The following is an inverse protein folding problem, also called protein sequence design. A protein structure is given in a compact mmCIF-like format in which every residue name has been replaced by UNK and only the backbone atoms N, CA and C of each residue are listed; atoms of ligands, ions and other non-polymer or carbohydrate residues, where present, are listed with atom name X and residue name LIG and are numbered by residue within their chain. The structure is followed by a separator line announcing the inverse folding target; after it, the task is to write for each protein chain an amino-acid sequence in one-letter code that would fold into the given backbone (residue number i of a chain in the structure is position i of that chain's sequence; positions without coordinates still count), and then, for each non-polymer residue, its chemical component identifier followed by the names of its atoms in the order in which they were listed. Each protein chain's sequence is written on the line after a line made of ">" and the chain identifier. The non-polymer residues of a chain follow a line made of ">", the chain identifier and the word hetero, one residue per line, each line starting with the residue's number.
data_IF_628556523376
#
_entry.id   IF_628556523376
#
_cell.length_a   1.000
_cell.length_b   1.000
_cell.length_c   1.000
_cell.angle_alpha   90.00
_cell.angle_beta   90.00
_cell.angle_gamma   90.00
#
_symmetry.space_group_name_H-M   'P 1'
#
loop_
_entity.id
_entity.type
_entity.pdbx_description
1 polymer ?
#
# COMPACT_ATOMS: atom_id res chain seq x y z
N UNK A 1 27.63 18.02 -59.84
CA UNK A 1 26.48 18.98 -58.60
C UNK A 1 25.58 17.29 -58.37
N UNK A 2 26.40 16.66 -56.88
CA UNK A 2 25.51 15.54 -56.44
C UNK A 2 24.81 15.70 -55.01
N UNK A 3 23.50 15.47 -54.86
CA UNK A 3 22.87 15.54 -54.32
C UNK A 3 22.96 14.63 -53.09
N UNK A 4 23.42 14.84 -52.10
CA UNK A 4 23.59 13.60 -50.92
C UNK A 4 22.37 13.74 -49.48
N UNK A 5 21.40 12.64 -50.34
CA UNK A 5 20.43 12.24 -48.83
C UNK A 5 21.24 12.14 -47.80
N UNK A 6 20.66 12.95 -46.52
CA UNK A 6 21.10 12.21 -45.59
C UNK A 6 20.13 11.57 -44.78
N UNK A 7 19.75 10.59 -44.19
CA UNK A 7 18.65 9.54 -43.57
C UNK A 7 19.20 9.80 -41.92
N UNK A 8 18.39 10.92 -41.73
CA UNK A 8 18.30 10.84 -39.51
C UNK A 8 17.27 10.03 -39.27
N UNK A 9 17.28 8.36 -39.63
CA UNK A 9 17.10 7.60 -38.56
C UNK A 9 18.17 6.51 -38.13
N UNK A 10 18.57 7.18 -36.81
CA UNK A 10 19.17 6.52 -36.51
C UNK A 10 19.80 7.06 -34.38
N UNK A 11 19.51 6.39 -33.69
CA UNK A 11 20.07 5.97 -32.30
C UNK A 11 19.63 7.41 -31.14
N UNK A 12 18.41 7.11 -30.99
CA UNK A 12 17.96 7.35 -29.34
C UNK A 12 18.15 5.98 -28.59
N UNK A 13 19.04 5.51 -28.12
CA UNK A 13 19.15 4.70 -26.98
C UNK A 13 18.39 5.22 -26.05
N UNK A 14 17.91 4.76 -25.46
CA UNK A 14 16.57 5.28 -24.24
C UNK A 14 17.82 4.13 -22.99
N UNK A 15 18.48 4.66 -22.47
CA UNK A 15 19.42 4.43 -20.88
C UNK A 15 18.14 4.31 -20.29
N UNK A 16 17.67 3.02 -19.50
CA UNK A 16 16.85 2.38 -18.67
C UNK A 16 17.50 3.53 -17.48
N UNK A 17 16.66 4.52 -16.80
CA UNK A 17 16.67 5.26 -15.97
C UNK A 17 16.96 3.87 -14.39
N UNK A 18 18.03 4.20 -13.61
CA UNK A 18 18.57 3.01 -12.84
C UNK A 18 17.67 3.39 -11.40
N UNK A 19 16.86 2.77 -11.28
CA UNK A 19 15.70 3.05 -9.65
C UNK A 19 16.75 3.09 -8.65
N UNK A 20 16.65 4.56 -7.85
CA UNK A 20 17.19 4.87 -6.94
C UNK A 20 17.64 3.56 -5.96
N UNK A 21 18.67 3.11 -4.47
CA UNK A 21 18.67 2.24 -3.87
C UNK A 21 17.43 2.38 -2.96
N UNK A 22 16.74 3.64 -2.48
CA UNK A 22 15.69 3.72 -1.93
C UNK A 22 14.48 3.22 -2.11
N UNK A 23 14.33 3.13 -3.30
CA UNK A 23 12.73 2.40 -4.42
C UNK A 23 12.88 1.32 -3.85
N UNK A 24 14.46 0.68 -4.25
CA UNK A 24 14.44 -1.08 -4.09
C UNK A 24 14.31 -1.13 -2.54
N UNK A 25 14.74 -0.80 -1.58
CA UNK A 25 14.43 -1.05 -0.42
C UNK A 25 12.85 -0.92 -0.07
N UNK A 26 12.10 0.09 -0.65
CA UNK A 26 10.46 0.42 -0.36
C UNK A 26 9.80 -0.77 -0.86
N UNK A 27 10.52 -1.12 -2.34
CA UNK A 27 9.98 -2.33 -2.96
C UNK A 27 10.11 -3.57 -2.73
N UNK A 28 11.75 -3.92 -1.95
CA UNK A 28 11.96 -5.43 -0.89
C UNK A 28 10.64 -5.16 0.23
N UNK A 29 10.20 -4.11 0.40
CA UNK A 29 9.54 -3.99 1.94
C UNK A 29 8.21 -4.08 1.61
N UNK A 30 7.43 -4.13 0.12
CA UNK A 30 6.23 -3.79 0.07
C UNK A 30 5.98 -5.69 -0.30
N UNK A 31 7.00 -5.98 -1.24
CA UNK A 31 6.87 -7.27 -1.70
C UNK A 31 7.33 -8.48 -1.18
N UNK A 32 7.95 -8.06 0.35
CA UNK A 32 7.74 -9.27 1.64
C UNK A 32 6.67 -8.73 2.17
N UNK A 33 5.85 -7.96 2.02
CA UNK A 33 4.66 -7.71 3.11
C UNK A 33 3.67 -8.21 2.25
N UNK A 34 3.65 -8.25 0.72
CA UNK A 34 2.58 -8.68 -0.04
C UNK A 34 2.68 -10.35 0.18
N UNK A 35 4.04 -10.75 -0.21
CA UNK A 35 4.17 -12.23 -0.13
C UNK A 35 3.92 -13.16 1.22
N UNK A 36 4.29 -12.25 2.51
CA UNK A 36 3.74 -12.72 3.91
C UNK A 36 2.22 -12.48 3.91
N UNK A 37 1.37 -11.82 3.52
CA UNK A 37 0.12 -11.53 3.28
C UNK A 37 -0.47 -12.58 2.45
N UNK A 38 0.10 -12.62 1.24
CA UNK A 38 -0.46 -13.69 0.44
C UNK A 38 -0.19 -15.21 0.71
N UNK A 39 0.94 -15.53 1.30
CA UNK A 39 1.38 -16.93 1.51
C UNK A 39 0.32 -17.24 2.68
N UNK A 40 -0.16 -16.13 3.67
CA UNK A 40 -1.16 -16.64 4.86
C UNK A 40 -2.92 -16.83 4.21
N UNK A 41 -3.04 -16.21 2.97
CA UNK A 41 -4.41 -16.02 3.01
C UNK A 41 -4.57 -17.59 1.54
N UNK A 42 -3.68 -17.42 1.12
CA UNK A 42 -3.45 -19.27 -0.07
C UNK A 42 -3.26 -20.13 0.65
N UNK A 43 -2.85 -20.39 2.13
CA UNK A 43 -2.89 -21.67 2.39
C UNK A 43 -3.89 -22.14 3.34
N UNK A 44 -5.08 -21.37 2.99
CA UNK A 44 -6.61 -21.78 4.41
C UNK A 44 -7.91 -21.64 3.18
N UNK A 45 -7.46 -21.17 2.31
CA UNK A 45 -8.84 -21.03 1.28
C UNK A 45 -9.16 -22.27 0.32
N UNK A 46 -8.21 -23.32 -0.27
CA UNK A 46 -8.62 -23.59 -1.61
C UNK A 46 -7.67 -24.90 -1.26
N UNK A 47 -7.82 -26.27 -0.34
CA UNK A 47 -7.71 -27.05 -0.39
C UNK A 47 -9.25 -28.07 0.50
N UNK A 48 -10.18 -27.58 0.59
CA UNK A 48 -11.26 -28.31 1.21
C UNK A 48 -12.67 -28.04 0.50
N UNK A 49 -12.20 -28.54 -1.17
CA UNK A 49 -13.44 -28.49 -2.34
C UNK A 49 -12.68 -29.38 -3.22
N UNK A 50 -12.67 -30.88 -2.84
CA UNK A 50 -12.76 -32.27 -3.31
C UNK A 50 -12.03 -32.90 -2.44
N UNK A 51 -13.19 -33.34 -1.56
CA UNK A 51 -13.50 -34.99 -1.61
C UNK A 51 -14.85 -35.08 -2.08
N UNK A 52 -14.43 -35.56 -3.38
CA UNK A 52 -15.41 -36.67 -4.19
C UNK A 52 -15.50 -37.52 -2.66
N UNK A 53 -16.72 -37.78 -2.74
CA UNK A 53 -17.05 -39.09 -2.40
C UNK A 53 -17.19 -40.42 -2.87
N UNK A 54 -15.56 -40.31 -2.38
CA UNK A 54 -15.02 -41.98 -2.36
C UNK A 54 -15.41 -43.25 -1.45
N UNK A 55 -16.82 -43.03 -2.52
CA UNK A 55 -17.56 -44.45 -1.26
C UNK A 55 -16.68 -45.83 -1.74
N UNK A 56 -16.07 -45.74 -0.59
CA UNK A 56 -15.49 -46.50 0.31
C UNK A 56 -16.42 -47.59 0.69
N UNK A 57 -17.34 -48.49 -0.27
CA UNK A 57 -17.72 -49.88 -0.04
C UNK A 57 -16.44 -50.43 0.53
N UNK A 58 -16.86 -50.54 2.27
CA UNK A 58 -16.55 -51.78 2.90
C UNK A 58 -17.11 -53.12 2.42
N UNK A 59 -17.05 -53.57 1.46
CA UNK A 59 -16.70 -55.06 2.02
C UNK A 59 -16.02 -55.92 2.85
N UNK A 60 -17.72 -55.86 3.59
CA UNK A 60 -17.28 -56.86 4.85
C UNK A 60 -18.16 -57.80 5.44
N UNK A 61 -18.67 -58.84 4.43
CA UNK A 61 -19.50 -59.68 4.73
C UNK A 61 -18.54 -60.95 5.90
N UNK A 62 -19.28 -60.28 6.88
CA UNK A 62 -19.11 -61.51 7.95
C UNK A 62 -19.35 -62.68 7.85
N UNK A 63 -18.91 -63.67 7.65
CA UNK A 63 -19.39 -65.14 7.34
C UNK A 63 -20.22 -65.30 8.91
N UNK A 64 -20.98 -65.24 8.87
CA UNK A 64 -21.98 -65.76 9.98
C UNK A 64 -22.08 -67.20 10.16
N UNK A 65 -21.12 -67.82 10.66
CA UNK A 65 -20.28 -68.92 11.23
C UNK A 65 -21.50 -69.80 12.26
N UNK A 66 -22.95 -70.36 11.81
CA UNK A 66 -23.87 -71.24 12.50
C UNK A 66 -22.90 -72.19 12.80
N UNK A 67 -23.12 -71.89 13.74
CA UNK A 67 -22.83 -73.20 15.22
C UNK A 67 -24.24 -73.70 15.48
N UNK A 68 -24.34 -74.88 15.70
CA UNK A 68 -25.25 -75.95 15.76
C UNK A 68 -25.35 -75.16 17.36
N UNK A 69 -26.60 -75.06 17.82
CA UNK A 69 -27.55 -75.35 19.19
C UNK A 69 -27.47 -76.42 20.01
N UNK A 70 -26.63 -76.89 20.63
CA UNK A 70 -26.65 -78.18 21.60
C UNK A 70 -27.08 -77.65 22.63
N UNK A 71 -28.45 -77.81 22.63
CA UNK A 71 -29.18 -77.63 24.13
C UNK A 71 -28.74 -78.62 25.23
N UNK A 72 -27.88 -78.26 26.37
CA UNK A 72 -27.48 -78.53 27.34
C UNK A 72 -28.23 -77.97 28.45
N UNK A 73 -29.23 -78.24 28.94
CA UNK A 73 -30.57 -78.19 30.23
C UNK A 73 -29.28 -78.93 31.46
N UNK A 74 -29.39 -77.96 31.82
CA UNK A 74 -28.93 -77.49 33.11
C UNK A 74 -29.08 -76.51 33.82
N UNK A 75 -29.63 -76.57 35.51
CA UNK A 75 -29.92 -76.16 37.01
C UNK A 75 -29.76 -74.37 37.07
N UNK A 76 -31.20 -74.34 36.71
CA UNK A 76 -31.55 -73.02 37.83
C UNK A 76 -32.10 -73.47 39.17
N UNK A 77 -30.90 -72.54 40.03
CA UNK A 77 -31.30 -72.04 41.52
C UNK A 77 -30.56 -71.27 42.10
N UNK A 78 -29.12 -71.04 41.43
CA UNK A 78 -28.07 -69.51 42.33
C UNK A 78 -28.40 -68.53 41.52
N UNK A 79 -28.94 -68.66 40.68
CA UNK A 79 -28.71 -67.10 39.79
C UNK A 79 -29.62 -66.05 39.92
N UNK A 80 -30.41 -65.90 40.68
CA UNK A 80 -31.75 -64.82 40.89
C UNK A 80 -31.28 -63.70 41.98
N UNK A 81 -30.08 -64.26 43.10
CA UNK A 81 -29.21 -63.15 43.61
C UNK A 81 -28.01 -62.30 42.80
N UNK A 82 -27.54 -62.86 42.30
CA UNK A 82 -26.65 -62.44 41.53
C UNK A 82 -26.98 -61.40 40.41
N UNK A 83 -28.12 -61.81 39.78
CA UNK A 83 -29.08 -61.19 38.94
C UNK A 83 -29.63 -59.81 39.26
N UNK A 84 -30.30 -60.01 40.46
CA UNK A 84 -30.38 -58.69 41.34
C UNK A 84 -29.69 -57.64 41.56
N UNK A 85 -28.69 -58.20 42.52
CA UNK A 85 -26.86 -57.44 42.53
C UNK A 85 -26.48 -56.69 41.50
N UNK A 86 -26.36 -57.18 40.04
CA UNK A 86 -25.97 -56.29 38.71
C UNK A 86 -27.15 -55.42 38.43
N UNK A 87 -28.63 -55.94 38.15
CA UNK A 87 -29.48 -54.72 38.31
C UNK A 87 -29.50 -53.58 38.57
N UNK A 88 -28.89 -53.62 40.40
CA UNK A 88 -28.68 -52.64 40.78
C UNK A 88 -27.68 -52.03 40.18
N UNK A 89 -26.30 -52.41 40.57
CA UNK A 89 -24.98 -51.99 39.57
C UNK A 89 -25.41 -51.10 38.68
N UNK A 90 -26.38 -51.74 37.68
CA UNK A 90 -26.55 -51.60 36.38
C UNK A 90 -27.75 -50.06 36.46
N UNK A 91 -28.29 -49.93 37.03
CA UNK A 91 -29.01 -48.73 37.84
C UNK A 91 -27.90 -47.70 38.03
N UNK A 92 -27.23 -47.84 39.01
CA UNK A 92 -26.58 -46.74 39.29
C UNK A 92 -25.47 -46.37 38.22
N UNK A 93 -25.10 -46.85 37.28
CA UNK A 93 -24.22 -47.17 36.29
C UNK A 93 -24.63 -46.03 35.27
N UNK A 94 -26.29 -46.70 34.65
CA UNK A 94 -27.07 -45.46 34.09
C UNK A 94 -27.42 -44.19 34.51
N UNK A 95 -27.48 -44.22 35.87
CA UNK A 95 -27.69 -43.03 36.72
C UNK A 95 -26.20 -41.90 36.58
N UNK A 96 -24.86 -42.52 36.75
CA UNK A 96 -23.77 -42.09 36.28
C UNK A 96 -23.85 -41.70 34.74
N UNK A 97 -24.16 -42.47 33.96
CA UNK A 97 -23.86 -42.11 32.73
C UNK A 97 -24.84 -41.03 32.06
N UNK A 98 -26.01 -40.53 32.55
CA UNK A 98 -26.98 -39.20 32.52
C UNK A 98 -26.46 -38.38 32.90
N UNK A 99 -25.93 -38.05 34.15
CA UNK A 99 -24.95 -37.04 34.72
C UNK A 99 -23.77 -36.73 33.78
N UNK A 100 -23.18 -37.61 33.62
CA UNK A 100 -22.03 -37.55 32.66
C UNK A 100 -22.50 -36.71 31.58
N UNK A 101 -23.10 -37.36 30.45
CA UNK A 101 -23.95 -36.78 29.05
C UNK A 101 -24.52 -35.42 29.45
N UNK A 102 -25.03 -35.18 30.26
CA UNK A 102 -25.65 -33.82 31.16
C UNK A 102 -24.02 -32.87 31.39
N UNK A 103 -23.62 -33.33 31.67
CA UNK A 103 -21.76 -32.60 32.01
C UNK A 103 -21.35 -32.12 30.61
N UNK A 104 -21.15 -33.47 29.92
CA UNK A 104 -20.72 -33.13 28.55
C UNK A 104 -21.32 -32.23 27.57
N UNK A 105 -22.43 -32.18 27.57
CA UNK A 105 -23.19 -31.35 27.11
C UNK A 105 -23.20 -29.70 27.18
N UNK A 106 -23.00 -29.65 29.00
CA UNK A 106 -22.89 -28.46 29.46
C UNK A 106 -21.52 -27.66 28.94
N UNK A 107 -20.69 -28.75 28.77
CA UNK A 107 -19.27 -28.34 28.90
C UNK A 107 -18.99 -27.77 26.91
N UNK A 108 -19.68 -28.79 26.33
CA UNK A 108 -19.86 -28.48 24.23
C UNK A 108 -20.43 -27.88 24.32
N UNK A 109 -21.61 -26.74 24.99
CA UNK A 109 -22.54 -25.30 24.58
C UNK A 109 -21.33 -24.36 24.77
N UNK A 110 -21.12 -24.49 26.37
CA UNK A 110 -20.20 -23.56 26.67
C UNK A 110 -18.72 -23.26 25.72
N UNK A 111 -17.89 -24.45 25.03
CA UNK A 111 -16.94 -24.16 24.33
C UNK A 111 -17.30 -23.47 23.07
N UNK A 112 -19.05 -23.86 22.47
CA UNK A 112 -19.09 -23.30 21.18
C UNK A 112 -19.49 -21.60 21.47
N UNK A 113 -20.13 -21.41 22.59
CA UNK A 113 -19.93 -19.88 23.02
C UNK A 113 -18.53 -19.10 22.76
N UNK A 114 -18.09 -19.86 23.64
CA UNK A 114 -16.46 -18.87 23.72
C UNK A 114 -16.11 -19.26 22.58
N UNK A 115 -16.06 -20.49 21.70
CA UNK A 115 -15.47 -20.32 20.04
C UNK A 115 -15.88 -19.08 19.35
N UNK A 116 -17.51 -18.83 19.44
CA UNK A 116 -17.98 -17.82 19.00
C UNK A 116 -17.90 -16.57 19.18
N UNK A 117 -17.52 -15.97 20.72
CA UNK A 117 -17.06 -14.61 20.95
C UNK A 117 -15.67 -15.15 20.45
N UNK A 118 -14.47 -15.52 20.45
CA UNK A 118 -13.01 -15.00 20.30
C UNK A 118 -13.51 -15.50 18.38
N UNK A 119 -14.11 -15.58 17.59
CA UNK A 119 -14.57 -15.46 16.59
C UNK A 119 -15.16 -14.06 16.11
N UNK A 120 -15.87 -13.66 16.84
CA UNK A 120 -16.77 -12.46 16.91
C UNK A 120 -15.53 -11.14 17.04
N UNK A 121 -14.99 -11.41 18.15
CA UNK A 121 -13.48 -10.34 18.32
C UNK A 121 -12.49 -10.64 17.52
N UNK A 122 -11.85 -11.53 17.17
CA UNK A 122 -11.18 -11.61 16.14
C UNK A 122 -11.68 -11.35 14.68
N UNK A 123 -13.20 -11.37 14.01
CA UNK A 123 -13.21 -10.49 13.04
C UNK A 123 -13.66 -8.65 13.71
N UNK A 124 -13.88 -8.40 14.70
CA UNK A 124 -13.69 -6.70 14.92
C UNK A 124 -12.56 -6.17 14.68
N UNK A 125 -11.70 -7.47 15.36
CA UNK A 125 -10.14 -6.39 15.45
C UNK A 125 -9.67 -6.65 14.04
N UNK A 126 -10.01 -7.72 13.59
CA UNK A 126 -9.13 -7.49 11.84
C UNK A 126 -10.22 -6.38 11.14
N UNK A 127 -11.48 -6.26 11.27
CA UNK A 127 -11.87 -5.23 10.41
C UNK A 127 -11.82 -3.34 11.33
N UNK A 128 -11.17 -3.51 12.30
CA UNK A 128 -10.69 -2.28 12.99
C UNK A 128 -8.99 -2.14 12.27
N UNK A 129 -8.25 -3.05 12.36
CA UNK A 129 -6.81 -2.87 11.83
C UNK A 129 -7.00 -2.70 10.48
N UNK A 130 -8.12 -2.96 9.36
CA UNK A 130 -8.56 -2.80 8.12
C UNK A 130 -8.67 -1.62 7.63
N UNK A 131 -9.52 -0.95 8.48
CA UNK A 131 -10.27 0.21 8.56
C UNK A 131 -8.97 1.31 9.06
N UNK A 132 -8.20 1.11 9.56
CA UNK A 132 -6.89 1.69 9.92
C UNK A 132 -6.00 1.79 9.18
N UNK A 133 -5.40 0.97 8.74
CA UNK A 133 -4.37 1.10 7.33
C UNK A 133 -5.17 1.43 5.90
N UNK A 134 -6.35 1.33 6.03
CA UNK A 134 -7.33 2.35 4.66
C UNK A 134 -7.04 3.82 4.45
N UNK A 135 -7.41 3.94 6.45
CA UNK A 135 -7.17 5.49 6.42
C UNK A 135 -6.04 5.99 6.50
N UNK A 136 -4.92 5.12 6.48
CA UNK A 136 -3.67 5.41 6.74
C UNK A 136 -3.26 5.73 5.07
N UNK A 137 -3.54 4.86 4.15
CA UNK A 137 -3.37 5.03 2.82
C UNK A 137 -3.94 6.23 2.29
N UNK A 138 -5.24 6.58 2.70
CA UNK A 138 -6.16 7.39 2.22
C UNK A 138 -5.46 8.57 2.60
N UNK A 139 -5.19 8.76 3.78
CA UNK A 139 -3.90 10.01 4.31
C UNK A 139 -2.53 10.45 3.82
N UNK A 140 -1.55 9.13 3.24
CA UNK A 140 -0.62 9.21 2.78
C UNK A 140 -0.68 9.64 1.39
N UNK A 141 -2.14 9.26 0.63
CA UNK A 141 -2.85 9.47 -0.90
C UNK A 141 -2.67 11.17 -0.79
N UNK A 142 -3.35 11.21 -0.13
CA UNK A 142 -4.00 12.84 0.44
C UNK A 142 -2.17 13.50 0.16
N UNK A 143 -1.72 12.76 0.85
CA UNK A 143 -0.32 13.89 1.36
C UNK A 143 0.07 13.59 -0.10
N UNK A 144 0.74 12.98 -0.83
CA UNK A 144 0.94 12.63 -2.42
C UNK A 144 0.59 13.89 -3.50
N UNK A 145 -0.86 14.03 -3.46
CA UNK A 145 -1.52 14.62 -4.12
C UNK A 145 -0.97 16.03 -3.77
N UNK A 146 -1.48 16.38 -2.45
CA UNK A 146 -1.60 17.78 -1.66
C UNK A 146 0.35 18.49 -1.96
N UNK A 147 1.08 17.61 -2.00
CA UNK A 147 2.39 17.98 -2.27
C UNK A 147 3.04 17.85 -3.63
N UNK A 148 2.18 17.75 -4.66
CA UNK A 148 2.63 17.51 -6.46
C UNK A 148 2.64 19.16 -6.70
N UNK A 149 3.71 19.55 -7.03
CA UNK A 149 3.99 20.74 -8.12
C UNK A 149 2.80 21.12 -8.78
N UNK A 150 2.08 22.19 -8.64
CA UNK A 150 1.20 22.63 -9.52
C UNK A 150 1.99 23.16 -10.71
N UNK A 151 1.13 22.33 -11.97
CA UNK A 151 1.39 22.79 -13.46
C UNK A 151 0.79 24.17 -14.03
N UNK A 152 1.47 25.37 -14.16
CA UNK A 152 0.56 26.56 -14.67
C UNK A 152 -0.23 26.11 -15.68
N UNK A 153 -1.62 26.80 -16.25
CA UNK A 153 -2.45 27.21 -17.14
C UNK A 153 -1.99 27.39 -17.95
N UNK A 154 -1.76 26.76 -19.29
CA UNK A 154 -1.32 27.92 -20.45
C UNK A 154 -2.85 28.40 -20.93
N UNK A 155 -2.51 29.27 -21.68
CA UNK A 155 -3.78 30.33 -22.56
C UNK A 155 -4.43 29.70 -23.20
N UNK A 156 -4.22 28.52 -23.92
CA UNK A 156 -5.11 27.59 -24.59
C UNK A 156 -5.98 27.13 -23.72
N UNK A 157 -5.42 26.46 -22.72
CA UNK A 157 -6.73 25.74 -21.55
C UNK A 157 -7.20 26.79 -20.58
N UNK A 158 -6.85 27.91 -20.87
CA UNK A 158 -7.66 28.86 -19.71
C UNK A 158 -8.63 29.16 -20.78
N UNK A 159 -8.83 29.70 -22.25
CA UNK A 159 -9.52 29.71 -23.43
C UNK A 159 -10.41 28.55 -23.05
N UNK A 160 -10.07 27.19 -23.03
CA UNK A 160 -10.79 25.87 -23.15
C UNK A 160 -11.90 25.84 -22.21
N UNK A 161 -11.55 26.32 -20.96
CA UNK A 161 -12.53 26.21 -19.76
C UNK A 161 -13.68 27.14 -19.78
N UNK A 162 -13.13 28.61 -20.28
CA UNK A 162 -14.43 29.77 -20.17
C UNK A 162 -15.49 29.57 -21.38
N UNK A 163 -14.51 28.84 -22.17
CA UNK A 163 -15.78 28.94 -23.36
C UNK A 163 -16.59 27.11 -23.21
N UNK A 164 -18.16 27.68 -22.98
CA UNK A 164 -19.15 26.99 -22.66
C UNK A 164 -19.13 26.04 -24.43
N UNK A 165 -19.81 24.98 -23.89
CA UNK A 165 -20.48 24.21 -25.75
C UNK A 165 -19.23 24.10 -26.70
N UNK A 166 -19.62 23.17 -27.32
CA UNK A 166 -18.70 22.88 -28.49
C UNK A 166 -17.75 21.44 -28.20
N UNK A 167 -17.56 20.72 -29.41
CA UNK A 167 -16.58 19.87 -28.85
C UNK A 167 -15.01 20.60 -28.73
N UNK A 168 -14.53 19.43 -28.19
CA UNK A 168 -12.53 19.89 -27.62
C UNK A 168 -12.20 20.02 -29.15
N UNK A 169 -12.45 19.43 -30.41
CA UNK A 169 -11.51 19.59 -31.75
C UNK A 169 -12.33 20.93 -32.05
N UNK A 170 -13.72 21.71 -32.15
CA UNK A 170 -13.89 22.99 -32.12
C UNK A 170 -13.15 24.06 -31.67
N UNK A 171 -13.35 23.76 -30.50
CA UNK A 171 -12.30 24.78 -29.73
C UNK A 171 -11.04 25.27 -30.32
N UNK A 172 -10.09 23.61 -30.12
CA UNK A 172 -9.20 23.94 -30.60
C UNK A 172 -8.89 24.46 -31.69
N UNK A 173 -9.79 24.01 -33.25
CA UNK A 173 -9.76 25.03 -34.56
C UNK A 173 -10.13 26.51 -33.59
N UNK A 174 -10.93 27.10 -33.20
CA UNK A 174 -11.09 28.20 -32.85
C UNK A 174 -10.38 29.07 -32.31
N UNK A 175 -9.51 27.87 -31.33
CA UNK A 175 -8.17 28.65 -31.30
C UNK A 175 -7.01 29.28 -32.23
N UNK A 176 -6.86 28.37 -33.05
CA UNK A 176 -5.92 28.72 -33.96
C UNK A 176 -6.52 29.47 -34.87
N UNK A 177 -7.58 30.14 -34.85
CA UNK A 177 -8.21 31.07 -35.87
C UNK A 177 -8.35 32.58 -35.38
N UNK A 178 -7.83 32.73 -33.74
CA UNK A 178 -8.01 33.82 -32.93
C UNK A 178 -6.71 34.67 -33.60
N UNK A 179 -6.93 35.63 -33.22
CA UNK A 179 -5.79 36.38 -33.88
C UNK A 179 -4.99 36.55 -32.75
N UNK A 180 -3.75 37.58 -32.98
CA UNK A 180 -2.47 37.55 -31.94
C UNK A 180 -2.37 38.16 -30.80
N UNK A 181 -3.52 39.59 -30.97
CA UNK A 181 -3.72 40.46 -29.87
C UNK A 181 -4.83 39.61 -28.76
N UNK A 182 -6.05 38.72 -29.93
CA UNK A 182 -6.89 38.29 -28.71
C UNK A 182 -5.90 37.00 -27.80
N UNK A 183 -5.09 36.44 -28.56
CA UNK A 183 -4.25 35.28 -27.33
C UNK A 183 -3.44 36.14 -26.52
N UNK A 184 -3.27 37.02 -26.95
CA UNK A 184 -1.89 37.97 -25.65
C UNK A 184 -3.24 37.98 -24.51
N UNK A 185 -4.43 38.47 -24.34
CA UNK A 185 -5.37 38.88 -23.52
C UNK A 185 -5.49 37.28 -23.02
N UNK A 186 -5.35 35.90 -23.40
CA UNK A 186 -6.17 34.80 -23.04
C UNK A 186 -4.13 34.51 -22.19
N UNK A 187 -3.00 34.88 -22.56
CA UNK A 187 -2.48 35.00 -21.41
C UNK A 187 -2.19 35.57 -20.43
N UNK A 188 -2.70 36.57 -20.52
CA UNK A 188 -2.78 37.59 -19.51
C UNK A 188 -3.18 36.70 -18.17
N UNK A 189 -5.19 36.82 -18.80
CA UNK A 189 -6.07 35.53 -18.43
C UNK A 189 -5.37 34.70 -17.42
N UNK A 190 -4.71 33.67 -18.43
CA UNK A 190 -3.86 32.30 -17.77
C UNK A 190 -2.57 32.53 -16.79
N UNK A 191 -2.00 33.77 -16.97
CA UNK A 191 -0.95 34.30 -16.37
C UNK A 191 -1.81 34.51 -14.42
N UNK A 192 -2.90 35.65 -14.41
CA UNK A 192 -3.69 36.04 -13.42
C UNK A 192 -4.16 34.48 -13.10
N UNK A 193 -4.32 33.29 -13.43
CA UNK A 193 -5.04 32.21 -12.87
C UNK A 193 -3.88 31.28 -12.17
N UNK A 194 -2.78 31.61 -12.48
CA UNK A 194 -1.60 31.39 -11.92
C UNK A 194 -0.72 31.84 -11.09
N UNK A 195 -1.14 32.89 -10.93
CA UNK A 195 -0.81 33.55 -9.54
C UNK A 195 -1.34 33.58 -8.99
N UNK A 196 -3.09 33.41 -8.71
CA UNK A 196 -3.81 33.26 -7.76
C UNK A 196 -3.88 31.91 -7.40
N UNK A 197 -3.57 30.80 -8.08
CA UNK A 197 -3.08 29.40 -7.69
C UNK A 197 -2.26 29.64 -7.01
N UNK A 198 -1.05 29.74 -7.38
CA UNK A 198 0.39 29.69 -6.61
C UNK A 198 0.37 30.65 -5.20
N UNK A 199 -0.47 31.72 -5.04
CA UNK A 199 -0.89 32.53 -3.71
C UNK A 199 -1.38 31.68 -2.37
N UNK A 200 -2.30 30.40 -3.68
CA UNK A 200 -3.09 29.07 -2.39
C UNK A 200 -2.33 28.26 -1.92
N UNK A 201 -1.47 27.92 -3.03
CA UNK A 201 -0.94 26.59 -3.33
C UNK A 201 1.03 27.26 -2.84
N UNK A 202 1.00 27.57 -2.09
CA UNK A 202 2.66 28.34 -2.15
C UNK A 202 3.61 26.94 -2.74
N UNK A 203 4.78 27.30 -3.48
CA UNK A 203 5.67 26.14 -3.96
C UNK A 203 6.74 25.74 -3.01
N UNK A 204 7.00 24.58 -3.65
CA UNK A 204 7.74 24.24 -2.14
C UNK A 204 8.97 24.37 -1.92
N UNK A 205 9.59 24.75 -0.60
CA UNK A 205 10.76 25.46 -0.54
C UNK A 205 11.84 24.78 -0.66
N UNK A 206 13.14 25.57 -1.05
CA UNK A 206 14.13 25.16 -1.95
C UNK A 206 14.99 24.11 -0.82
N UNK A 207 15.54 23.20 -1.07
CA UNK A 207 15.88 21.80 -0.26
C UNK A 207 17.40 22.77 -0.04
N UNK A 208 17.69 22.24 1.02
CA UNK A 208 19.34 22.77 1.19
C UNK A 208 20.41 22.24 0.70
N UNK A 209 20.94 22.67 0.02
CA UNK A 209 22.37 22.36 -0.43
C UNK A 209 23.13 21.25 0.05
N UNK A 210 23.28 20.08 -0.32
CA UNK A 210 24.70 18.85 0.56
C UNK A 210 25.85 19.27 0.50
N UNK A 211 26.84 18.89 1.35
CA UNK A 211 28.21 19.79 1.47
C UNK A 211 28.93 19.40 -0.17
N UNK A 212 28.42 18.13 -0.81
CA UNK A 212 29.13 18.44 -2.28
C UNK A 212 28.48 19.77 -3.26
N UNK A 213 27.25 20.44 -3.12
CA UNK A 213 26.69 21.03 -3.66
C UNK A 213 27.22 22.48 -3.45
N UNK A 214 27.39 22.78 -2.15
CA UNK A 214 28.15 23.68 -1.79
C UNK A 214 29.69 23.82 -1.91
N UNK A 215 30.34 22.93 -2.18
CA UNK A 215 31.68 22.58 -3.03
C UNK A 215 31.53 22.96 -4.16
N UNK A 216 30.72 22.44 -4.87
CA UNK A 216 30.88 22.70 -6.56
C UNK A 216 30.46 23.92 -6.53
N UNK A 217 29.45 24.66 -6.36
CA UNK A 217 29.42 26.37 -5.89
C UNK A 217 30.37 26.93 -5.64
N UNK A 218 31.39 26.65 -5.15
CA UNK A 218 32.78 27.44 -4.63
C UNK A 218 33.45 26.74 -5.75
N UNK A 219 33.97 26.18 -5.91
CA UNK A 219 34.86 25.33 -7.56
C UNK A 219 34.00 25.68 -8.56
N UNK A 220 33.30 25.70 -9.06
CA UNK A 220 32.84 26.45 -10.40
C UNK A 220 32.84 27.90 -10.36
N UNK A 221 33.14 28.72 -9.48
CA UNK A 221 33.41 29.77 -9.09
C UNK A 221 34.77 30.09 -9.55
N UNK A 222 36.02 29.33 -9.37
CA UNK A 222 37.31 29.35 -9.30
C UNK A 222 37.96 29.51 -11.28
N UNK A 223 38.79 30.65 -10.76
CA UNK A 223 39.38 30.96 -12.49
C UNK A 223 39.84 29.45 -12.79
N UNK A 224 40.53 28.91 -12.18
CA UNK A 224 41.17 27.30 -12.51
C UNK A 224 40.64 26.87 -13.84
N UNK A 225 38.80 26.53 -13.76
CA UNK A 225 38.60 26.18 -15.01
C UNK A 225 37.53 26.79 -15.19
N UNK A 226 38.31 28.80 -15.79
CA UNK A 226 37.14 29.33 -16.56
C UNK A 226 37.39 28.57 -18.09
N UNK A 227 38.14 28.40 -18.54
CA UNK A 227 38.60 27.97 -19.92
C UNK A 227 38.18 26.39 -20.85
N UNK A 228 37.65 25.67 -19.27
CA UNK A 228 37.11 24.68 -19.83
C UNK A 228 35.49 24.06 -19.87
N UNK A 229 35.54 23.72 -21.10
CA UNK A 229 33.51 22.94 -21.26
C UNK A 229 33.13 22.72 -19.82
N UNK A 230 32.04 22.81 -19.96
CA UNK A 230 31.07 22.69 -18.20
C UNK A 230 31.22 21.20 -17.87
N UNK A 231 30.95 20.35 -19.37
CA UNK A 231 31.45 19.05 -18.96
C UNK A 231 32.22 18.56 -18.14
N UNK A 232 33.51 18.76 -18.85
CA UNK A 232 35.19 18.42 -18.40
C UNK A 232 35.09 19.03 -16.94
N UNK A 233 35.18 20.57 -16.79
CA UNK A 233 34.97 21.39 -15.82
C UNK A 233 34.35 20.29 -14.30
N UNK A 234 33.06 19.68 -14.65
CA UNK A 234 32.31 19.54 -13.72
C UNK A 234 32.90 18.02 -13.47
N UNK A 235 33.67 17.05 -14.45
CA UNK A 235 34.30 15.84 -13.81
C UNK A 235 35.79 16.29 -13.01
N UNK A 236 36.46 16.93 -13.58
CA UNK A 236 37.53 17.35 -12.55
C UNK A 236 37.14 18.02 -10.99
N UNK A 237 36.19 18.88 -10.78
CA UNK A 237 35.44 19.29 -9.35
C UNK A 237 35.05 17.96 -8.99
N UNK A 238 34.38 16.95 -9.68
CA UNK A 238 34.08 15.45 -9.17
C UNK A 238 35.19 14.77 -8.81
N UNK A 239 36.16 14.71 -9.31
CA UNK A 239 37.28 14.05 -8.77
C UNK A 239 38.29 14.99 -7.46
N UNK A 240 38.21 16.13 -7.44
CA UNK A 240 39.13 17.10 -6.64
C UNK A 240 38.14 16.69 -5.48
N UNK A 241 36.59 16.55 -5.39
CA UNK A 241 35.69 16.31 -4.38
C UNK A 241 36.26 14.67 -3.36
N UNK A 242 36.48 13.67 -4.30
CA UNK A 242 36.66 12.51 -4.29
C UNK A 242 38.12 12.11 -3.49
N UNK A 243 39.28 12.96 -4.06
CA UNK A 243 40.51 13.49 -3.42
C UNK A 243 40.59 14.06 -2.03
N UNK A 244 39.41 14.69 -1.35
CA UNK A 244 39.67 15.58 -0.56
C UNK A 244 38.98 14.46 0.76
N UNK A 245 40.13 14.51 1.85
CA UNK A 245 39.78 14.15 2.87
C UNK A 245 38.34 14.20 4.23
N UNK A 246 37.82 13.58 4.77
CA UNK A 246 36.81 13.69 5.55
C UNK A 246 36.40 14.89 6.38
N UNK A 247 37.83 15.38 7.11
CA UNK A 247 37.49 16.65 7.52
C UNK A 247 37.59 17.94 6.54
N UNK A 248 37.74 18.03 5.41
CA UNK A 248 37.88 18.97 4.66
C UNK A 248 36.47 18.80 4.01
N UNK A 249 35.74 17.79 3.65
CA UNK A 249 34.64 17.43 3.36
C UNK A 249 33.51 18.01 4.57
N UNK A 250 33.58 17.54 5.62
CA UNK A 250 32.70 18.15 6.81
C UNK A 250 32.61 19.74 6.54
N UNK A 251 33.73 20.71 6.37
CA UNK A 251 33.59 22.05 6.32
C UNK A 251 32.56 22.96 5.44
N UNK A 252 32.35 21.83 4.17
CA UNK A 252 31.28 21.76 3.33
C UNK A 252 29.89 21.78 3.83
N UNK A 253 29.68 20.89 4.79
CA UNK A 253 28.20 20.58 5.44
C UNK A 253 27.56 21.36 6.43
N UNK A 254 26.08 21.58 5.63
CA UNK A 254 25.34 22.53 6.16
C UNK A 254 25.28 22.14 7.71
N UNK A 255 25.49 23.69 8.54
CA UNK A 255 25.06 23.20 10.00
C UNK A 255 23.95 23.19 10.18
N UNK A 256 24.02 22.07 11.34
CA UNK A 256 22.85 21.53 12.26
C UNK A 256 21.75 22.46 12.29
N UNK A 257 21.68 23.33 12.69
CA UNK A 257 20.17 24.46 12.74
C UNK A 257 20.04 24.63 11.55
N UNK A 258 20.53 24.84 10.54
CA UNK A 258 20.25 25.44 9.07
C UNK A 258 19.11 23.94 8.87
N UNK A 259 19.81 22.90 8.86
CA UNK A 259 19.25 21.64 8.93
C UNK A 259 17.89 21.35 9.05
N UNK A 260 17.71 21.32 10.79
CA UNK A 260 16.37 21.50 11.69
C UNK A 260 15.24 22.87 10.88
N UNK A 261 15.71 24.16 10.75
CA UNK A 261 15.26 24.86 9.93
C UNK A 261 14.15 24.51 8.97
N UNK A 262 15.02 23.95 7.83
CA UNK A 262 14.65 23.78 6.64
C UNK A 262 13.70 22.45 6.68
N UNK A 263 14.15 21.76 7.75
CA UNK A 263 13.01 20.38 7.66
C UNK A 263 11.70 20.93 8.30
N UNK A 264 11.41 21.79 9.44
CA UNK A 264 10.55 22.55 9.97
C UNK A 264 9.77 23.59 8.46
N UNK A 265 10.56 24.40 8.18
CA UNK A 265 10.00 24.88 6.79
C UNK A 265 9.70 23.89 5.83
N UNK A 266 9.65 22.58 5.51
CA UNK A 266 9.06 21.53 4.71
C UNK A 266 8.10 21.52 4.96
N UNK A 267 8.06 20.74 6.39
CA UNK A 267 6.71 19.92 7.32
C UNK A 267 5.79 21.26 7.35
N UNK A 268 5.79 22.18 7.61
CA UNK A 268 4.89 23.75 7.91
C UNK A 268 4.62 23.74 6.35
N UNK A 269 5.15 23.57 5.02
CA UNK A 269 5.16 23.72 3.61
C UNK A 269 3.53 22.80 3.41
N UNK A 270 3.90 21.11 3.69
CA UNK A 270 3.26 20.16 3.85
C UNK A 270 1.86 20.46 4.44
N UNK A 271 2.07 20.59 5.81
CA UNK A 271 0.54 20.70 6.45
C UNK A 271 -0.13 22.19 5.55
N UNK A 272 0.49 22.98 5.39
CA UNK A 272 -0.39 24.36 4.84
C UNK A 272 -0.84 23.62 3.43
N UNK A 273 -0.06 22.95 2.63
CA UNK A 273 -0.76 22.06 0.90
C UNK A 273 -1.69 21.32 1.31
N UNK A 274 -1.28 19.88 2.38
CA UNK A 274 -2.73 19.35 2.54
C UNK A 274 -4.33 20.12 3.52
N UNK A 275 -3.99 21.19 4.24
CA UNK A 275 -4.93 22.18 4.45
C UNK A 275 -5.42 22.70 2.92
N UNK A 276 -4.68 23.53 2.23
CA UNK A 276 -5.30 23.97 0.58
C UNK A 276 -5.76 22.87 0.37
N UNK A 277 -5.39 21.59 -0.09
CA UNK A 277 -5.57 20.78 -1.07
C UNK A 277 -6.92 20.36 -0.41
N UNK A 278 -7.56 19.89 0.98
CA UNK A 278 -8.89 19.57 1.77
C UNK A 278 -9.62 20.73 1.32
N UNK A 279 -9.09 21.51 1.33
CA UNK A 279 -10.23 23.15 1.35
C UNK A 279 -10.90 23.16 -0.23
N UNK A 280 -9.93 23.10 -1.39
CA UNK A 280 -9.82 23.42 -2.72
C UNK A 280 -10.09 22.69 -3.63
N UNK A 281 -9.86 20.89 -3.09
CA UNK A 281 -9.69 20.24 -4.58
C UNK A 281 -9.73 18.62 -3.62
N UNK A 282 -10.17 18.11 -2.80
CA UNK A 282 -10.65 17.36 -2.16
C UNK A 282 -11.91 16.62 -2.01
N UNK A 283 -11.84 15.04 -2.01
CA UNK A 283 -13.12 14.25 -2.36
C UNK A 283 -13.88 14.46 -0.51
N UNK A 284 -15.07 14.24 -0.61
CA UNK A 284 -16.13 14.12 1.01
C UNK A 284 -15.43 12.69 1.82
N UNK A 285 -15.37 12.11 0.81
CA UNK A 285 -13.89 10.55 1.53
C UNK A 285 -12.99 10.87 2.00
N UNK A 286 -12.17 11.82 1.36
CA UNK A 286 -10.84 12.15 1.85
C UNK A 286 -10.98 13.33 2.98
N UNK A 287 -11.48 13.99 2.97
CA UNK A 287 -12.17 14.61 4.14
C UNK A 287 -12.31 14.13 5.47
N UNK A 288 -13.95 13.49 4.89
CA UNK A 288 -14.22 12.80 6.59
C UNK A 288 -12.91 11.58 6.74
N UNK A 289 -11.32 11.03 5.86
CA UNK A 289 -10.70 10.12 6.67
C UNK A 289 -9.71 11.18 7.20
N UNK A 290 -9.33 12.71 7.09
CA UNK A 290 -8.93 13.12 7.81
C UNK A 290 -8.96 13.81 9.53
N UNK A 291 -10.64 13.80 9.11
CA UNK A 291 -11.69 14.16 10.62
C UNK A 291 -12.06 13.30 11.50
N UNK A 292 -12.00 11.77 11.25
CA UNK A 292 -11.80 11.08 11.58
C UNK A 292 -10.70 10.48 12.82
N UNK A 293 -11.17 11.29 13.98
CA UNK A 293 -9.67 11.35 15.01
C UNK A 293 -9.90 9.49 15.54
#
# INVERSE_FOLDING_TARGET
>A
MSSSNVNITQLIQVNPIRPSRHTKILELIITKNMISINCAKGALSTSMRAFVFASVRTMGTSAVLAYPLTKTASSTKTTTAAVTSLKGQLKKEKEKLTKLNSKLKAKESALKTKQKERAADAKAKAAAKAKQVQTKQIKAQVVRKATKTIRGISPLNAFIKEITGGTLTDKISNWKTLANDERTIWKEKADEINAKTEQVFKPKPKSIASGYQNFLAEEHSKDRYRDLAFGDKSKQIAESWRQLSEEAKKQYNTPADVQKKAKEAYDAWVQSRVDAYLKHKATKKEIAAFESK
#
